data_IF_579021596695
#
_entry.id   IF_579021596695
#
_cell.length_a   1.000
_cell.length_b   1.000
_cell.length_c   1.000
_cell.angle_alpha   90.00
_cell.angle_beta   90.00
_cell.angle_gamma   90.00
#
_symmetry.space_group_name_H-M   'P 1'
#
loop_
_entity.id
_entity.type
_entity.pdbx_description
1 polymer ?
#
# COMPACT_ATOMS: atom_id res chain seq x y z
N UNK A 1 0.33 4.20 24.71
CA UNK A 1 1.08 4.34 23.91
C UNK A 1 1.51 3.36 22.91
N UNK A 2 1.01 2.75 22.16
CA UNK A 2 1.67 1.94 21.46
C UNK A 2 1.94 2.16 20.45
N UNK A 3 3.49 1.81 20.28
CA UNK A 3 4.62 1.82 19.43
C UNK A 3 4.84 0.53 18.94
N UNK A 4 4.47 0.04 17.54
CA UNK A 4 4.69 -0.75 16.85
C UNK A 4 5.32 -2.13 17.19
N UNK A 5 5.15 -3.28 17.84
CA UNK A 5 5.79 -4.17 18.26
C UNK A 5 5.15 -5.03 16.73
N UNK A 6 6.75 -5.27 16.31
CA UNK A 6 6.71 -6.63 14.96
C UNK A 6 8.00 -6.68 14.98
N UNK A 7 8.27 -8.52 14.77
CA UNK A 7 9.40 -9.18 13.94
C UNK A 7 10.33 -10.06 14.88
N UNK A 8 10.28 -11.46 14.88
CA UNK A 8 11.28 -12.30 15.23
C UNK A 8 11.64 -12.33 16.74
N UNK A 9 11.03 -12.77 17.27
CA UNK A 9 11.32 -13.53 18.83
C UNK A 9 11.31 -15.13 18.71
N UNK A 10 13.09 -14.86 18.25
CA UNK A 10 13.49 -16.33 18.69
C UNK A 10 15.08 -16.54 19.08
N UNK A 11 15.76 -17.01 20.23
CA UNK A 11 16.83 -17.38 20.89
C UNK A 11 17.02 -15.54 21.37
N UNK A 12 17.33 -15.21 22.97
CA UNK A 12 17.74 -16.28 24.20
C UNK A 12 17.34 -15.92 25.19
N UNK A 13 17.20 -17.42 26.00
CA UNK A 13 17.23 -16.93 27.95
C UNK A 13 18.21 -16.35 27.94
N UNK A 14 18.20 -15.42 29.19
CA UNK A 14 18.97 -15.07 30.34
C UNK A 14 19.17 -13.72 30.89
N UNK A 15 18.81 -13.56 32.17
CA UNK A 15 19.42 -12.66 33.95
C UNK A 15 18.40 -11.57 33.74
N UNK A 16 17.18 -12.08 34.33
CA UNK A 16 16.86 -11.05 35.43
C UNK A 16 19.01 -10.04 36.23
N UNK A 17 18.37 -8.70 36.20
CA UNK A 17 19.10 -7.62 37.43
C UNK A 17 18.70 -6.73 36.69
N UNK A 18 18.07 -5.58 37.54
CA UNK A 18 18.00 -5.10 38.76
C UNK A 18 18.75 -3.98 38.89
N UNK A 19 18.67 -2.89 38.81
CA UNK A 19 19.02 -2.08 39.70
C UNK A 19 18.34 -0.55 39.13
N UNK A 20 17.75 0.48 40.16
CA UNK A 20 17.53 1.36 40.09
C UNK A 20 17.95 2.92 39.61
N UNK A 21 17.26 3.83 39.57
CA UNK A 21 17.36 5.11 39.77
C UNK A 21 17.49 6.46 38.57
N UNK A 22 17.23 7.51 38.49
CA UNK A 22 16.01 8.30 39.29
C UNK A 22 15.04 9.30 38.58
N UNK A 23 13.96 9.31 39.26
CA UNK A 23 13.01 10.40 38.54
C UNK A 23 13.72 11.76 38.59
N UNK A 24 13.34 12.90 37.44
CA UNK A 24 13.09 13.68 37.37
C UNK A 24 13.33 14.36 36.16
N UNK A 25 12.63 15.30 35.38
CA UNK A 25 12.39 16.26 34.51
C UNK A 25 11.85 16.21 33.12
N UNK A 26 10.95 15.50 32.70
CA UNK A 26 10.33 15.55 31.43
C UNK A 26 8.66 15.69 31.63
N UNK A 27 8.10 16.18 32.92
CA UNK A 27 7.11 16.76 33.61
C UNK A 27 7.23 18.42 33.40
N UNK A 28 8.35 18.99 33.13
CA UNK A 28 8.29 20.21 33.53
C UNK A 28 8.10 21.11 31.66
N UNK A 29 8.39 19.79 30.49
CA UNK A 29 8.54 20.66 29.40
C UNK A 29 7.06 20.46 28.77
N UNK A 30 6.48 18.99 28.96
CA UNK A 30 5.16 19.37 28.27
C UNK A 30 3.67 19.88 29.04
N UNK A 31 4.29 20.91 29.79
CA UNK A 31 2.69 21.52 30.67
C UNK A 31 3.10 23.07 29.70
N UNK A 32 4.13 23.10 29.14
CA UNK A 32 3.87 24.26 27.77
C UNK A 32 3.15 24.17 26.35
N UNK A 33 2.38 22.99 25.81
CA UNK A 33 2.32 22.73 24.91
C UNK A 33 0.56 22.00 24.81
N UNK A 34 -0.30 22.16 25.83
CA UNK A 34 -1.20 22.07 25.77
C UNK A 34 -2.37 21.80 27.42
N UNK A 35 -2.77 22.51 27.15
CA UNK A 35 -3.45 22.78 28.86
C UNK A 35 -4.95 22.11 28.80
N UNK A 36 -5.14 21.00 28.40
CA UNK A 36 -6.10 19.71 29.05
C UNK A 36 -6.66 18.64 29.11
N UNK A 37 -6.06 18.07 30.33
CA UNK A 37 -6.38 17.04 31.03
C UNK A 37 -7.57 17.06 32.51
N UNK A 38 -8.74 16.63 31.66
CA UNK A 38 -9.20 16.35 33.04
C UNK A 38 -8.92 14.72 34.21
N UNK A 39 -8.82 14.47 35.62
CA UNK A 39 -8.36 13.34 35.93
C UNK A 39 -8.81 12.58 36.54
N UNK A 40 -9.83 11.61 35.35
CA UNK A 40 -10.31 10.22 35.70
C UNK A 40 -10.12 8.99 34.65
N UNK A 41 -9.12 7.70 34.98
CA UNK A 41 -9.20 7.11 34.97
C UNK A 41 -7.92 6.03 34.84
N UNK A 42 -8.06 5.48 36.40
CA UNK A 42 -6.85 4.70 36.69
C UNK A 42 -7.40 3.19 36.60
N UNK A 43 -6.10 2.63 36.32
CA UNK A 43 -6.44 1.11 35.75
C UNK A 43 -7.45 -0.02 36.64
N UNK A 44 -8.17 -0.33 35.34
CA UNK A 44 -8.84 -1.97 35.85
C UNK A 44 -9.15 -2.72 34.54
N UNK A 45 -8.57 -4.12 34.83
CA UNK A 45 -8.73 -4.95 33.81
C UNK A 45 -10.21 -5.60 33.54
N UNK A 46 -10.14 -6.31 32.68
CA UNK A 46 -11.14 -7.50 32.01
C UNK A 46 -12.57 -7.30 32.45
N UNK A 47 -13.31 -8.20 31.21
CA UNK A 47 -14.38 -8.77 30.61
C UNK A 47 -15.71 -7.98 29.99
N UNK A 48 -16.19 -8.51 28.76
CA UNK A 48 -17.36 -8.72 28.31
C UNK A 48 -18.38 -7.26 27.88
N UNK A 49 -19.30 -7.84 26.56
CA UNK A 49 -20.15 -7.33 26.39
C UNK A 49 -21.08 -6.05 26.22
N UNK A 50 -20.77 -5.19 25.11
CA UNK A 50 -21.68 -4.05 24.63
C UNK A 50 -22.36 -3.49 24.71
N UNK A 51 -23.34 -1.83 24.53
CA UNK A 51 -23.24 -1.42 22.95
C UNK A 51 -22.96 0.03 23.11
N UNK A 52 -22.32 0.74 22.86
CA UNK A 52 -22.21 2.09 22.44
C UNK A 52 -21.55 3.26 22.06
N UNK A 53 -22.04 3.48 20.77
CA UNK A 53 -22.44 4.54 20.44
C UNK A 53 -21.47 5.43 19.53
N UNK A 54 -21.80 5.65 17.95
CA UNK A 54 -21.37 6.18 17.43
C UNK A 54 -20.54 7.84 18.00
N UNK A 55 -19.53 7.93 16.97
CA UNK A 55 -19.37 9.22 17.15
C UNK A 55 -18.05 9.06 16.13
N UNK A 56 -19.08 9.63 15.09
CA UNK A 56 -18.75 10.18 13.39
C UNK A 56 -17.25 10.96 13.73
N UNK A 57 -15.97 10.50 13.99
CA UNK A 57 -14.87 11.87 13.63
C UNK A 57 -14.99 12.41 12.10
N UNK A 58 -15.32 13.52 12.12
CA UNK A 58 -15.14 14.31 11.06
C UNK A 58 -14.23 14.67 10.37
N UNK A 59 -13.61 14.43 9.14
CA UNK A 59 -12.13 14.16 8.48
C UNK A 59 -12.01 15.60 8.21
N UNK A 60 -9.99 16.53 8.81
CA UNK A 60 -10.41 17.40 8.43
C UNK A 60 -9.39 17.88 6.86
N UNK A 61 -10.13 17.23 6.13
CA UNK A 61 -9.71 17.69 4.42
C UNK A 61 -10.67 18.51 4.47
N UNK A 62 -9.92 19.66 3.18
CA UNK A 62 -10.58 20.49 2.85
C UNK A 62 -11.72 19.69 1.58
N UNK A 63 -13.37 19.90 1.34
CA UNK A 63 -14.09 19.49 0.41
C UNK A 63 -14.21 19.61 -0.98
N UNK A 64 -12.49 20.46 -1.31
CA UNK A 64 -12.63 20.97 -3.00
C UNK A 64 -12.56 19.54 -3.91
N UNK A 65 -12.32 17.80 -3.26
CA UNK A 65 -11.72 16.96 -4.25
C UNK A 65 -12.62 16.04 -4.02
N UNK A 66 -14.22 16.63 -4.16
CA UNK A 66 -15.37 15.41 -4.02
C UNK A 66 -15.35 15.51 -5.38
N UNK A 67 -14.78 14.38 -6.44
CA UNK A 67 -14.94 14.16 -7.77
C UNK A 67 -16.69 13.44 -7.65
N UNK A 68 -17.48 13.89 -8.78
CA UNK A 68 -18.98 13.20 -8.71
C UNK A 68 -18.83 11.89 -9.39
N UNK A 69 -19.16 10.98 -8.96
CA UNK A 69 -19.35 9.59 -9.36
C UNK A 69 -20.29 9.65 -10.85
N UNK A 70 -19.96 9.16 -12.08
CA UNK A 70 -20.91 9.22 -13.33
C UNK A 70 -21.93 8.27 -13.03
N UNK A 71 -23.21 8.46 -12.91
CA UNK A 71 -24.37 7.41 -12.99
C UNK A 71 -24.48 6.83 -14.30
N UNK A 72 -24.05 5.58 -13.45
CA UNK A 72 -24.55 4.10 -14.80
C UNK A 72 -25.95 4.24 -14.74
N UNK A 73 -25.96 4.64 -16.25
CA UNK A 73 -27.50 4.40 -16.56
C UNK A 73 -27.64 2.83 -17.26
N UNK A 74 -27.98 1.77 -16.36
CA UNK A 74 -28.83 0.93 -17.14
C UNK A 74 -30.07 0.74 -17.77
N UNK A 75 -30.00 0.94 -18.73
CA UNK A 75 -31.40 1.00 -19.64
C UNK A 75 -32.24 -0.75 -19.47
N UNK A 76 -33.69 -0.89 -18.98
CA UNK A 76 -33.97 -2.28 -18.91
C UNK A 76 -34.42 -2.64 -20.64
N UNK A 77 -34.31 -3.67 -21.05
CA UNK A 77 -34.73 -4.43 -22.30
C UNK A 77 -36.03 -4.67 -21.87
N UNK A 78 -37.33 -4.49 -22.64
CA UNK A 78 -38.36 -5.03 -22.36
C UNK A 78 -39.01 -5.10 -24.22
N UNK A 79 -38.72 -6.56 -24.19
CA UNK A 79 -40.08 -7.16 -24.67
C UNK A 79 -40.40 -6.77 -26.44
N UNK A 80 -40.20 -8.02 -27.47
CA UNK A 80 -41.38 -8.42 -28.29
C UNK A 80 -41.86 -7.75 -29.76
N UNK A 81 -41.38 -8.86 -30.44
CA UNK A 81 -42.45 -8.92 -31.78
C UNK A 81 -41.84 -8.21 -33.39
N UNK A 82 -42.03 -9.16 -34.26
CA UNK A 82 -42.50 -8.91 -35.72
C UNK A 82 -41.82 -8.38 -36.63
N UNK A 83 -41.85 -9.15 -37.47
CA UNK A 83 -41.47 -9.17 -38.78
C UNK A 83 -42.38 -7.95 -39.97
N UNK A 84 -41.34 -7.09 -40.15
CA UNK A 84 -42.24 -5.85 -41.33
C UNK A 84 -41.07 -4.84 -41.56
N UNK A 85 -40.82 -5.17 -43.01
CA UNK A 85 -40.01 -3.88 -43.60
C UNK A 85 -39.48 -2.98 -43.14
N UNK A 86 -38.36 -3.39 -43.54
CA UNK A 86 -37.22 -1.49 -43.34
C UNK A 86 -36.63 -1.96 -44.84
N UNK A 87 -36.65 -0.85 -45.32
CA UNK A 87 -36.40 -0.38 -46.36
C UNK A 87 -34.48 -0.47 -46.58
N UNK A 88 -34.23 -0.24 -47.85
CA UNK A 88 -32.77 -0.72 -48.04
C UNK A 88 -31.77 0.55 -48.08
N UNK A 89 -31.17 1.33 -46.55
CA UNK A 89 -30.55 2.49 -47.14
C UNK A 89 -29.40 1.77 -48.27
N UNK A 90 -29.04 2.95 -48.88
CA UNK A 90 -27.73 2.69 -49.65
C UNK A 90 -26.79 2.70 -48.60
N UNK A 91 -25.59 2.45 -49.00
CA UNK A 91 -24.68 2.15 -48.28
C UNK A 91 -23.19 3.40 -48.91
N UNK A 92 -23.61 4.50 -48.58
CA UNK A 92 -22.69 6.21 -48.98
C UNK A 92 -23.21 6.96 -47.80
N UNK A 93 -22.16 6.90 -46.20
CA UNK A 93 -21.60 7.35 -46.13
C UNK A 93 -20.32 6.94 -45.64
N UNK A 94 -19.13 7.17 -45.89
CA UNK A 94 -17.73 7.43 -45.20
C UNK A 94 -17.83 7.61 -43.75
N UNK A 95 -17.23 6.60 -42.93
CA UNK A 95 -17.35 6.82 -41.80
C UNK A 95 -16.13 8.21 -41.43
N UNK A 96 -16.31 9.29 -40.72
CA UNK A 96 -15.59 10.01 -40.20
C UNK A 96 -14.22 9.76 -39.83
N UNK A 97 -13.23 9.98 -40.68
CA UNK A 97 -11.36 9.75 -40.33
C UNK A 97 -11.76 9.93 -38.85
N UNK A 98 -11.93 9.58 -37.58
CA UNK A 98 -11.55 9.27 -36.23
C UNK A 98 -9.57 9.83 -36.35
N UNK A 99 -9.33 11.08 -36.25
CA UNK A 99 -8.33 12.16 -36.30
C UNK A 99 -8.10 11.69 -34.49
N UNK A 100 -7.85 10.79 -34.11
CA UNK A 100 -7.02 10.50 -32.59
C UNK A 100 -6.11 11.43 -33.31
N UNK A 101 -6.65 12.91 -31.97
CA UNK A 101 -5.21 13.77 -31.69
C UNK A 101 -4.61 13.27 -30.38
N UNK A 102 -3.59 12.23 -30.59
CA UNK A 102 -2.78 11.59 -29.27
C UNK A 102 -1.73 12.34 -30.01
N UNK A 103 -1.70 13.36 -28.70
CA UNK A 103 -0.52 14.43 -28.14
C UNK A 103 0.83 13.41 -28.14
N UNK A 104 1.68 13.42 -29.05
CA UNK A 104 2.79 13.01 -28.66
C UNK A 104 3.89 12.63 -27.94
N UNK A 105 4.34 11.88 -27.32
CA UNK A 105 4.89 11.06 -25.95
C UNK A 105 5.24 12.76 -25.75
N UNK A 106 4.97 12.06 -24.00
CA UNK A 106 5.92 12.85 -23.04
C UNK A 106 7.08 11.66 -23.02
N UNK A 107 8.46 12.28 -23.15
CA UNK A 107 9.28 10.86 -23.02
C UNK A 107 9.34 10.62 -21.61
N UNK A 108 8.97 8.97 -21.87
CA UNK A 108 9.03 8.49 -20.58
C UNK A 108 9.76 8.60 -19.20
N UNK A 109 11.26 9.16 -19.54
CA UNK A 109 12.00 9.91 -19.03
C UNK A 109 11.70 11.22 -18.06
N UNK A 110 10.69 11.66 -18.84
CA UNK A 110 10.02 13.09 -18.21
C UNK A 110 9.39 12.20 -17.29
N UNK A 111 7.91 11.49 -17.69
CA UNK A 111 7.23 10.97 -16.75
C UNK A 111 7.81 10.59 -15.54
N UNK A 112 8.64 9.27 -15.47
CA UNK A 112 9.62 8.42 -14.73
C UNK A 112 9.92 9.69 -13.62
N UNK A 113 10.45 11.11 -14.03
CA UNK A 113 10.96 11.93 -12.78
C UNK A 113 9.61 13.03 -12.43
N UNK A 114 8.45 12.60 -12.79
CA UNK A 114 7.41 13.39 -12.49
C UNK A 114 6.85 12.44 -11.27
N UNK A 115 6.75 10.43 -11.67
CA UNK A 115 6.75 10.07 -10.51
C UNK A 115 7.50 9.76 -9.69
N UNK A 116 8.90 9.64 -9.34
CA UNK A 116 10.06 10.36 -8.36
C UNK A 116 9.66 11.19 -7.57
N UNK A 117 9.71 12.67 -8.13
CA UNK A 117 9.81 13.84 -7.56
C UNK A 117 7.60 13.71 -6.65
N UNK A 118 6.77 12.86 -7.07
CA UNK A 118 5.70 12.83 -6.05
C UNK A 118 5.98 12.04 -5.49
N UNK A 119 6.57 10.85 -5.57
CA UNK A 119 6.69 10.16 -4.16
C UNK A 119 7.98 10.72 -3.41
N UNK A 120 8.82 11.49 -3.19
CA UNK A 120 9.58 12.12 -2.12
C UNK A 120 8.49 13.04 -1.93
N UNK A 121 7.75 14.13 -2.48
CA UNK A 121 6.18 15.04 -2.07
C UNK A 121 5.43 14.32 -1.08
N UNK A 122 5.60 13.35 -1.39
CA UNK A 122 4.41 12.20 -0.41
C UNK A 122 5.24 12.01 0.75
N UNK A 123 6.34 11.97 0.93
CA UNK A 123 7.54 11.57 2.31
C UNK A 123 8.10 10.49 2.50
N UNK A 124 8.21 10.00 1.06
CA UNK A 124 9.99 9.07 0.62
C UNK A 124 10.97 9.78 0.94
N UNK A 125 11.93 9.03 1.40
CA UNK A 125 13.11 9.85 1.13
C UNK A 125 14.16 9.65 0.02
N UNK A 126 14.25 8.47 -0.82
CA UNK A 126 14.19 7.95 -1.71
C UNK A 126 13.60 7.29 -2.52
N UNK A 127 13.81 7.36 -3.87
CA UNK A 127 12.59 6.72 -5.20
C UNK A 127 13.90 6.88 -6.12
N UNK A 128 13.75 5.49 -7.14
CA UNK A 128 14.32 5.18 -8.45
C UNK A 128 13.38 4.19 -9.02
N UNK A 129 13.73 4.54 -10.41
CA UNK A 129 13.44 3.48 -11.43
C UNK A 129 14.64 2.51 -11.35
N UNK A 130 13.82 1.36 -11.52
CA UNK A 130 15.21 -0.23 -11.67
C UNK A 130 14.30 -0.84 -12.72
N UNK A 131 15.50 -1.78 -13.36
CA UNK A 131 14.33 -2.57 -14.10
C UNK A 131 14.08 -3.91 -13.50
N UNK A 132 12.99 -4.98 -13.96
CA UNK A 132 12.53 -5.95 -13.02
C UNK A 132 13.28 -7.17 -12.57
N UNK A 133 14.37 -7.06 -13.69
CA UNK A 133 15.22 -8.44 -13.84
C UNK A 133 16.21 -8.09 -12.76
N UNK A 134 15.84 -7.05 -11.97
CA UNK A 134 17.14 -6.61 -11.17
C UNK A 134 16.48 -6.95 -10.00
N UNK A 135 14.72 -7.35 -9.79
CA UNK A 135 14.25 -7.60 -8.00
C UNK A 135 14.75 -9.07 -8.28
N UNK A 136 15.15 -9.16 -6.58
CA UNK A 136 15.30 -10.79 -6.06
C UNK A 136 14.44 -11.09 -5.46
N UNK A 137 13.56 -12.58 -5.87
CA UNK A 137 13.04 -13.15 -5.10
C UNK A 137 13.15 -14.24 -4.97
N UNK A 138 12.81 -14.95 -3.97
CA UNK A 138 13.11 -16.06 -3.63
C UNK A 138 11.89 -16.59 -1.90
N UNK A 139 12.15 -18.17 -2.10
CA UNK A 139 11.26 -18.81 -1.55
C UNK A 139 11.54 -18.65 -0.02
N UNK A 140 12.42 -18.22 0.72
CA UNK A 140 12.73 -18.39 2.25
C UNK A 140 11.84 -17.04 2.82
N UNK A 141 11.90 -16.17 1.90
CA UNK A 141 11.29 -15.22 1.73
C UNK A 141 9.79 -15.29 2.53
N UNK A 142 8.77 -15.99 1.80
CA UNK A 142 7.34 -16.85 1.97
C UNK A 142 7.43 -17.81 3.15
N UNK A 143 8.55 -17.87 3.57
CA UNK A 143 9.00 -18.69 4.57
C UNK A 143 9.17 -18.24 5.70
N UNK A 144 9.63 -17.04 6.00
CA UNK A 144 9.73 -16.17 7.40
C UNK A 144 8.17 -15.21 7.06
N UNK A 145 7.72 -15.14 6.74
CA UNK A 145 6.18 -14.76 6.57
C UNK A 145 5.63 -16.15 7.33
N UNK A 146 5.67 -16.91 7.01
CA UNK A 146 4.82 -17.92 7.49
C UNK A 146 5.25 -18.45 8.90
N UNK A 147 6.45 -18.47 8.75
CA UNK A 147 7.06 -18.80 10.51
C UNK A 147 7.99 -17.75 11.72
N UNK A 148 7.50 -16.78 10.77
CA UNK A 148 8.45 -15.58 11.65
C UNK A 148 7.38 -14.23 12.08
N UNK A 149 6.18 -14.12 11.07
CA UNK A 149 4.88 -13.32 10.66
C UNK A 149 4.27 -13.41 11.79
N UNK A 150 3.73 -12.80 13.06
CA UNK A 150 2.50 -12.87 13.92
C UNK A 150 1.31 -12.69 12.90
N UNK A 151 1.38 -12.01 12.05
CA UNK A 151 0.50 -10.72 10.90
C UNK A 151 0.16 -12.46 9.87
N UNK A 152 0.99 -13.16 10.01
CA UNK A 152 0.87 -14.49 8.60
C UNK A 152 -1.05 -14.77 8.47
N UNK A 153 -1.62 -15.12 7.21
CA UNK A 153 -2.62 -15.55 7.27
C UNK A 153 -4.08 -14.47 7.78
N UNK A 154 -3.46 -13.90 8.44
CA UNK A 154 -4.54 -12.29 8.93
C UNK A 154 -5.45 -11.85 8.10
N UNK A 155 -4.28 -11.01 6.81
CA UNK A 155 -4.78 -10.27 5.87
C UNK A 155 -5.05 -10.67 4.79
N UNK A 156 -5.84 -10.28 3.92
CA UNK A 156 -6.13 -10.32 2.48
C UNK A 156 -5.27 -10.23 1.37
N UNK A 157 -3.84 -9.27 2.20
CA UNK A 157 -2.75 -8.96 1.44
C UNK A 157 -1.35 -9.70 1.99
N UNK A 158 -1.65 -10.50 2.44
CA UNK A 158 -0.66 -11.54 2.92
C UNK A 158 -0.74 -13.05 2.32
N UNK A 159 0.22 -13.91 2.95
CA UNK A 159 0.41 -15.32 2.20
C UNK A 159 -1.01 -15.47 2.99
N UNK A 160 -1.69 -17.00 2.64
CA UNK A 160 -1.84 -17.73 1.25
C UNK A 160 -2.64 -16.75 0.14
N UNK A 161 -2.77 -15.85 0.87
CA UNK A 161 -3.88 -14.75 -0.33
C UNK A 161 -3.15 -13.83 -1.48
N UNK A 162 -1.69 -13.15 -1.02
CA UNK A 162 -0.61 -12.82 -1.54
C UNK A 162 -0.14 -13.84 -2.54
N UNK A 163 0.52 -13.47 -4.20
CA UNK A 163 0.74 -14.21 -4.69
C UNK A 163 2.03 -15.08 -3.99
N UNK A 164 2.12 -15.80 -4.72
CA UNK A 164 3.47 -16.99 -3.87
C UNK A 164 4.47 -15.95 -4.81
N UNK A 165 5.76 -16.62 -4.46
CA UNK A 165 6.94 -16.68 -5.13
C UNK A 165 7.42 -16.77 -6.62
N UNK A 166 6.65 -18.11 -6.84
CA UNK A 166 6.73 -18.32 -8.38
C UNK A 166 5.77 -17.62 -9.13
N UNK A 167 4.28 -17.31 -8.54
CA UNK A 167 3.26 -16.11 -9.53
C UNK A 167 4.11 -15.20 -9.45
N UNK A 168 4.69 -14.23 -8.58
CA UNK A 168 5.48 -13.28 -8.69
C UNK A 168 6.54 -13.01 -9.02
N UNK A 169 7.28 -14.30 -9.60
CA UNK A 169 8.36 -14.46 -10.79
C UNK A 169 8.11 -14.47 -11.93
N UNK A 170 6.70 -14.86 -12.13
CA UNK A 170 6.31 -14.98 -13.86
C UNK A 170 5.28 -13.43 -13.99
N UNK A 171 4.90 -12.84 -13.24
CA UNK A 171 4.40 -11.60 -13.12
C UNK A 171 5.46 -10.21 -13.50
N UNK A 172 6.78 -10.77 -12.26
CA UNK A 172 7.74 -9.52 -13.00
C UNK A 172 7.83 -9.90 -14.21
N UNK A 173 8.26 -10.79 -15.27
CA UNK A 173 8.41 -10.68 -16.30
C UNK A 173 7.36 -10.24 -17.26
N UNK A 174 6.35 -9.83 -16.79
CA UNK A 174 5.39 -9.39 -17.62
C UNK A 174 5.77 -7.61 -17.96
N UNK A 175 6.74 -7.05 -17.07
CA UNK A 175 6.82 -5.71 -16.74
C UNK A 175 8.70 -5.26 -16.91
N UNK A 176 8.81 -4.46 -17.58
CA UNK A 176 10.50 -3.91 -18.41
C UNK A 176 11.15 -2.84 -17.09
N UNK A 177 10.26 -2.06 -16.06
CA UNK A 177 10.18 -1.23 -14.89
C UNK A 177 9.92 -1.55 -13.96
N UNK A 178 10.50 -1.12 -12.61
CA UNK A 178 9.69 -0.61 -11.27
C UNK A 178 10.16 0.61 -11.02
N UNK A 179 9.33 1.56 -10.09
CA UNK A 179 9.58 2.13 -9.24
C UNK A 179 9.75 1.59 -7.69
N UNK A 180 11.12 1.58 -7.46
CA UNK A 180 11.58 1.50 -5.93
C UNK A 180 11.37 2.84 -5.28
N UNK A 181 10.46 2.82 -4.14
CA UNK A 181 10.65 3.76 -3.26
C UNK A 181 10.92 3.55 -1.80
N UNK A 182 11.75 4.61 -0.93
CA UNK A 182 12.21 4.09 0.37
C UNK A 182 11.96 5.14 1.42
N UNK A 183 11.32 4.73 2.48
CA UNK A 183 11.14 5.66 3.82
C UNK A 183 11.36 5.01 5.01
N UNK A 184 10.58 5.31 6.12
CA UNK A 184 10.79 4.93 7.40
C UNK A 184 9.71 4.38 7.78
N UNK A 185 8.39 4.70 7.21
CA UNK A 185 7.33 4.19 7.78
C UNK A 185 6.65 2.97 7.18
N UNK A 186 6.20 2.35 7.99
CA UNK A 186 5.23 1.28 6.99
C UNK A 186 3.79 1.45 6.45
N UNK A 187 3.25 2.25 7.63
CA UNK A 187 1.57 2.57 6.91
C UNK A 187 1.51 3.60 6.53
N UNK A 188 2.46 4.57 6.04
CA UNK A 188 2.62 5.42 4.99
C UNK A 188 2.57 4.93 3.72
N UNK A 189 4.17 4.18 3.45
CA UNK A 189 4.22 3.23 2.38
C UNK A 189 3.20 2.39 1.72
N UNK A 190 1.92 2.31 2.16
CA UNK A 190 1.00 1.36 1.61
C UNK A 190 0.29 2.38 0.73
N UNK A 191 -0.15 3.78 1.55
CA UNK A 191 -0.78 4.74 1.28
C UNK A 191 0.09 5.52 -0.43
N UNK A 192 1.02 5.60 0.15
CA UNK A 192 2.21 6.42 -0.81
C UNK A 192 1.96 5.85 -2.11
N UNK A 193 2.15 4.04 -2.22
CA UNK A 193 2.49 2.83 -3.17
C UNK A 193 0.92 3.15 -3.87
N UNK A 194 -0.33 3.12 -3.50
CA UNK A 194 -1.53 3.32 -3.89
C UNK A 194 -1.48 4.63 -4.68
N UNK A 195 -1.22 5.63 -3.99
CA UNK A 195 -1.67 7.04 -4.75
C UNK A 195 -0.63 7.25 -5.85
N UNK A 196 0.88 6.64 -6.12
CA UNK A 196 1.73 6.73 -6.90
C UNK A 196 1.01 5.58 -7.99
N UNK A 197 0.75 4.64 -7.85
CA UNK A 197 0.19 3.32 -8.64
C UNK A 197 -1.55 3.96 -9.50
N UNK A 198 -2.14 4.99 -8.82
CA UNK A 198 -2.85 5.64 -9.60
C UNK A 198 -2.70 7.13 -10.56
N UNK A 199 -1.49 7.43 -9.97
CA UNK A 199 -1.12 8.50 -10.92
C UNK A 199 0.01 7.68 -11.96
N UNK A 200 0.27 6.78 -11.93
CA UNK A 200 1.55 5.99 -13.05
C UNK A 200 0.39 5.33 -13.93
N UNK A 201 -0.68 4.82 -13.68
CA UNK A 201 -2.22 4.75 -14.22
C UNK A 201 -2.50 6.22 -15.69
N UNK A 202 -2.50 7.11 -14.86
CA UNK A 202 -3.05 8.26 -15.36
C UNK A 202 -2.10 8.86 -16.14
N UNK A 203 -0.89 8.16 -16.08
CA UNK A 203 0.57 8.75 -17.01
C UNK A 203 0.57 7.88 -18.47
N UNK A 204 -0.44 6.91 -18.13
CA UNK A 204 -0.45 5.82 -19.65
C UNK A 204 0.24 4.49 -18.86
N UNK A 205 0.67 4.31 -18.22
CA UNK A 205 1.33 2.94 -17.71
C UNK A 205 0.36 2.29 -17.09
N UNK A 206 -0.97 1.95 -18.25
CA UNK A 206 -2.17 0.77 -18.11
C UNK A 206 -1.90 -0.09 -17.17
N UNK A 207 -0.88 -0.45 -17.38
CA UNK A 207 -0.48 -2.03 -16.17
C UNK A 207 -0.20 -2.27 -14.83
N UNK A 208 -0.08 -0.59 -14.19
CA UNK A 208 1.07 -0.49 -12.99
C UNK A 208 -0.02 -0.72 -11.83
N UNK A 209 1.04 -1.65 -11.00
CA UNK A 209 0.63 -2.19 -10.24
C UNK A 209 1.85 -1.76 -8.85
N UNK A 210 1.23 -1.67 -7.84
CA UNK A 210 1.83 -1.52 -6.11
C UNK A 210 1.38 -2.51 -5.57
N UNK A 211 2.74 -2.78 -4.68
CA UNK A 211 3.39 -3.44 -3.55
C UNK A 211 4.10 -2.36 -2.25
N UNK A 212 3.34 -2.92 -1.13
CA UNK A 212 3.27 -1.88 -0.59
C UNK A 212 4.40 -2.35 0.71
N UNK A 213 4.42 -2.13 2.09
CA UNK A 213 5.60 -2.68 2.90
C UNK A 213 4.88 -3.38 4.13
N UNK A 214 5.06 -4.37 4.60
CA UNK A 214 4.03 -4.74 5.80
C UNK A 214 3.01 -5.30 5.90
N UNK A 215 2.38 -6.02 7.16
CA UNK A 215 0.99 -6.52 6.75
C UNK A 215 -0.33 -5.08 6.66
N UNK A 216 -1.36 -5.68 6.18
CA UNK A 216 -2.65 -4.73 5.83
C UNK A 216 -2.99 -3.93 7.28
N UNK A 217 -2.89 -3.16 7.43
CA UNK A 217 -3.55 -2.09 8.77
C UNK A 217 -4.49 -1.66 8.44
N UNK A 218 -5.21 -1.32 7.25
CA UNK A 218 -6.53 -0.73 6.83
C UNK A 218 -7.92 -0.63 7.52
N UNK A 219 -7.60 -2.00 7.68
CA UNK A 219 -9.03 -2.45 9.10
C UNK A 219 -8.59 -2.84 10.22
N UNK A 220 -9.22 -2.47 10.83
CA UNK A 220 -8.64 -3.14 12.68
C UNK A 220 -9.09 -4.89 12.33
N UNK A 221 -10.02 -5.65 12.51
CA UNK A 221 -10.25 -6.75 11.96
C UNK A 221 -10.19 -6.92 10.49
N UNK A 222 -9.75 -7.84 9.63
CA UNK A 222 -9.66 -8.02 8.28
C UNK A 222 -11.07 -9.59 8.14
N UNK A 223 -11.88 -9.81 6.98
CA UNK A 223 -12.16 -10.73 7.33
C UNK A 223 -11.72 -11.39 6.03
N UNK A 224 -10.66 -13.13 6.21
CA UNK A 224 -10.37 -13.48 4.65
C UNK A 224 -11.31 -14.20 4.14
N UNK A 225 -12.44 -14.34 4.96
CA UNK A 225 -13.14 -15.56 4.32
C UNK A 225 -14.09 -14.51 3.59
N UNK A 226 -14.12 -13.34 3.11
CA UNK A 226 -15.00 -12.29 1.99
C UNK A 226 -13.91 -11.31 1.33
N UNK A 227 -14.29 -10.40 0.10
CA UNK A 227 -13.39 -10.05 -0.62
C UNK A 227 -12.97 -8.68 0.14
N UNK A 228 -12.06 -8.33 0.23
CA UNK A 228 -11.31 -7.11 0.29
C UNK A 228 -12.13 -5.57 -0.09
N UNK A 229 -12.73 -4.73 1.23
CA UNK A 229 -13.65 -3.66 1.20
C UNK A 229 -12.79 -2.47 0.78
N UNK A 230 -11.66 -2.73 1.31
CA UNK A 230 -10.75 -1.37 1.15
C UNK A 230 -9.38 -1.61 -0.58
N UNK A 231 -10.40 -2.17 -1.75
CA UNK A 231 -9.55 -2.60 -2.90
C UNK A 231 -8.93 -1.44 -3.70
N UNK A 232 -9.24 0.21 -3.09
CA UNK A 232 -8.69 1.33 -3.55
C UNK A 232 -7.39 1.43 -3.03
N UNK A 233 -6.67 1.00 -2.10
CA UNK A 233 -5.67 1.16 -0.84
C UNK A 233 -5.21 0.37 -0.55
N UNK A 234 -5.81 -1.25 -0.58
CA UNK A 234 -4.88 -2.63 -0.27
C UNK A 234 -3.75 -2.65 -1.59
N UNK A 235 -2.92 -3.11 -0.77
CA UNK A 235 -1.90 -3.41 -1.84
C UNK A 235 -1.08 -5.01 -0.76
N UNK A 236 -0.59 -5.96 -1.80
CA UNK A 236 0.56 -6.48 -0.69
C UNK A 236 1.70 -6.06 -0.65
N UNK A 237 2.17 -6.78 0.10
CA UNK A 237 3.84 -6.38 0.25
C UNK A 237 4.76 -7.17 -0.70
N UNK A 238 5.94 -6.39 -0.65
CA UNK A 238 6.98 -7.10 -1.48
C UNK A 238 7.16 -8.12 -0.67
N UNK A 239 7.53 -8.38 0.14
CA UNK A 239 7.81 -9.81 1.17
C UNK A 239 6.92 -10.74 1.26
N UNK A 240 5.36 -9.90 1.40
CA UNK A 240 4.28 -11.11 0.78
C UNK A 240 3.93 -11.71 -0.01
N UNK A 241 4.66 -10.88 -1.33
CA UNK A 241 4.79 -12.08 -2.65
C UNK A 241 6.24 -12.50 -3.13
N UNK A 242 7.02 -12.67 -1.70
CA UNK A 242 8.26 -13.45 -2.03
C UNK A 242 9.15 -12.23 -2.39
N UNK A 243 9.41 -10.98 -2.63
CA UNK A 243 10.48 -10.67 -3.22
C UNK A 243 11.11 -10.23 -1.69
N UNK A 244 12.49 -10.61 -2.24
CA UNK A 244 13.47 -9.99 -1.13
C UNK A 244 14.18 -8.87 -0.90
N UNK A 245 13.25 -8.07 0.04
CA UNK A 245 13.59 -6.46 -0.02
C UNK A 245 14.95 -6.41 0.02
N UNK A 246 15.93 -6.93 1.02
CA UNK A 246 17.42 -6.76 1.63
C UNK A 246 18.04 -6.78 0.16
N UNK A 247 18.07 -7.89 -0.59
CA UNK A 247 18.84 -8.20 -2.03
C UNK A 247 18.30 -7.23 -2.91
N UNK A 248 17.40 -6.64 -3.12
CA UNK A 248 16.79 -5.72 -4.35
C UNK A 248 17.44 -4.68 -3.67
N UNK A 249 16.94 -3.95 -2.66
CA UNK A 249 17.53 -2.60 -1.91
C UNK A 249 19.34 -2.58 -1.94
N UNK A 250 20.16 -3.70 -1.95
CA UNK A 250 21.36 -3.94 -2.40
C UNK A 250 21.97 -3.39 -3.31
N UNK A 251 21.10 -3.97 -4.74
CA UNK A 251 21.54 -4.20 -5.67
C UNK A 251 21.17 -2.84 -6.06
N UNK A 252 20.24 -2.19 -5.50
CA UNK A 252 20.20 -0.54 -6.02
C UNK A 252 21.34 0.65 -5.20
N UNK A 253 21.79 0.31 -4.38
CA UNK A 253 22.52 0.88 -3.43
C UNK A 253 21.52 1.81 -2.60
N UNK A 254 20.82 1.05 -2.25
CA UNK A 254 19.56 1.43 -1.11
C UNK A 254 20.31 1.09 0.01
N UNK A 255 20.12 2.09 1.38
CA UNK A 255 20.37 1.74 2.70
C UNK A 255 19.56 0.70 3.15
N UNK A 256 19.79 -0.75 3.27
CA UNK A 256 18.95 -1.57 4.34
C UNK A 256 20.10 -2.54 5.12
N UNK A 257 19.65 -2.49 6.47
CA UNK A 257 20.37 -3.15 7.65
C UNK A 257 19.46 -4.17 8.35
N UNK A 258 19.95 -5.18 9.20
CA UNK A 258 19.14 -5.71 9.96
C UNK A 258 18.90 -4.73 11.66
N UNK A 259 17.73 -5.05 11.53
CA UNK A 259 17.81 -3.76 13.16
C UNK A 259 18.63 -4.74 14.21
N UNK A 260 19.59 -4.43 14.82
CA UNK A 260 20.29 -4.78 16.09
C UNK A 260 19.62 -4.06 17.59
N UNK A 261 19.29 -2.92 17.26
CA UNK A 261 17.95 -2.44 18.29
C UNK A 261 16.80 -2.01 18.21
N UNK A 262 16.31 -1.38 19.11
CA UNK A 262 14.88 -0.80 18.76
C UNK A 262 15.13 0.66 18.20
N UNK A 263 16.06 0.96 18.67
CA UNK A 263 16.87 2.73 18.19
C UNK A 263 16.94 2.57 16.91
N UNK A 264 17.49 1.67 16.04
CA UNK A 264 18.22 1.50 14.42
C UNK A 264 16.93 2.18 13.90
N UNK A 265 17.69 2.84 12.84
CA UNK A 265 16.57 3.37 12.04
C UNK A 265 15.98 2.22 11.04
N UNK A 266 14.79 2.35 10.58
CA UNK A 266 13.63 1.30 10.08
C UNK A 266 14.17 1.75 8.51
N UNK A 267 14.95 0.49 7.43
CA UNK A 267 14.16 1.07 6.44
C UNK A 267 13.20 0.18 5.48
N UNK A 268 12.31 0.94 5.25
CA UNK A 268 10.58 0.40 4.86
C UNK A 268 11.05 0.60 2.57
N UNK A 269 10.20 -0.51 1.80
CA UNK A 269 10.48 0.13 1.16
C UNK A 269 8.87 -0.52 -0.10
N UNK A 270 8.67 0.51 -0.53
CA UNK A 270 7.60 -0.24 -1.39
C UNK A 270 7.95 -0.37 -3.39
N UNK A 271 7.47 -0.86 -3.68
CA UNK A 271 7.34 -0.99 -5.23
C UNK A 271 6.43 -1.40 -6.32
N UNK A 272 6.73 0.21 -7.59
CA UNK A 272 5.31 0.01 -7.98
C UNK A 272 6.03 -0.62 -9.56
N UNK A 273 5.38 -1.61 -10.12
CA UNK A 273 5.81 -2.76 -11.62
C UNK A 273 5.63 -1.41 -12.41
N UNK A 274 5.91 -1.21 -13.71
CA UNK A 274 5.89 -0.49 -14.68
C UNK A 274 6.19 -1.25 -15.89
N UNK A 275 5.63 -0.75 -17.32
CA UNK A 275 5.92 -1.42 -18.47
C UNK A 275 6.65 -0.29 -19.37
#
# INVERSE_FOLDING_TARGET
MGRELFYCRTFLVFLHNGTDLPHEGLAGIMKRLFPCRSPLCTDRLYFRNSPCQQNVFVNPWPKKYLIKRPALFIVPWSGKNSLGDLPMHTPDSAMPEFQTVVTPHQNLADVCNVLIKKTIELGCVQAAVIHTNTISVARWVQLKCKYGCEEYGKKLTCPPHSPSFEEMKEILREYNRALLLHGHLSWQMRYITAEIEKMAFSLGFYKAFGLGAGPCKLCEDCDTSHACVRTTEARPSMEACGIDVYQTARNHNFKIETLKSKDDEVNIYGLILLE
#
